data_IF_079138064408
#
_entry.id   IF_079138064408
#
_cell.length_a   1.000
_cell.length_b   1.000
_cell.length_c   1.000
_cell.angle_alpha   90.00
_cell.angle_beta   90.00
_cell.angle_gamma   90.00
#
_symmetry.space_group_name_H-M   'P 1'
#
loop_
_entity.id
_entity.type
_entity.pdbx_description
1 polymer ?
#
# COMPACT_ATOMS: atom_id res chain seq x y z
N UNK A 1 -31.82 10.75 64.60
CA UNK A 1 -30.60 10.66 63.86
C UNK A 1 -30.73 10.70 62.63
N UNK A 2 -30.10 11.65 62.07
CA UNK A 2 -30.39 11.24 60.21
C UNK A 2 -29.20 10.70 59.60
N UNK A 3 -29.12 9.26 59.56
CA UNK A 3 -27.69 8.93 58.41
C UNK A 3 -27.80 9.39 57.17
N UNK A 4 -26.80 10.20 56.65
CA UNK A 4 -26.50 10.86 55.35
C UNK A 4 -25.16 9.74 54.81
N UNK A 5 -26.18 9.16 53.78
CA UNK A 5 -24.78 7.94 53.18
C UNK A 5 -24.38 8.45 51.68
N UNK A 6 -22.99 8.50 51.91
CA UNK A 6 -22.18 8.67 50.77
C UNK A 6 -22.18 7.86 49.85
N UNK A 7 -22.74 8.35 48.77
CA UNK A 7 -22.05 7.39 47.86
C UNK A 7 -20.95 7.70 47.04
N UNK A 8 -19.76 7.65 47.52
CA UNK A 8 -18.80 7.23 46.56
C UNK A 8 -18.54 6.77 45.06
N UNK A 9 -18.91 7.98 44.24
CA UNK A 9 -18.82 7.71 42.63
C UNK A 9 -17.28 7.32 42.32
N UNK A 10 -16.37 5.96 42.51
CA UNK A 10 -15.43 5.40 41.78
C UNK A 10 -15.60 5.47 40.29
N UNK A 11 -14.81 6.94 39.76
CA UNK A 11 -14.57 7.04 38.46
C UNK A 11 -13.76 5.87 37.88
N UNK A 12 -13.91 4.57 37.49
CA UNK A 12 -13.27 4.02 36.78
C UNK A 12 -12.27 5.29 35.43
N UNK A 13 -11.20 4.95 35.99
CA UNK A 13 -10.21 5.94 34.95
C UNK A 13 -9.96 4.45 34.23
N UNK A 14 -10.52 4.78 32.86
CA UNK A 14 -10.18 4.16 31.42
C UNK A 14 -8.79 4.39 31.42
N UNK A 15 -8.18 3.10 31.72
CA UNK A 15 -6.72 3.04 31.51
C UNK A 15 -6.86 3.01 29.93
N UNK A 16 -5.53 3.43 29.65
CA UNK A 16 -5.27 4.16 28.03
C UNK A 16 -4.99 2.43 27.44
N UNK A 17 -5.71 2.37 26.20
CA UNK A 17 -5.67 0.79 26.15
C UNK A 17 -4.43 0.31 25.82
N UNK A 18 -4.04 -0.91 26.81
CA UNK A 18 -2.66 -1.88 27.06
C UNK A 18 -2.78 -2.24 25.93
N UNK A 19 -1.32 -1.32 25.22
CA UNK A 19 -0.91 -2.25 23.31
C UNK A 19 -1.20 -3.18 23.36
N UNK A 20 -2.08 -3.97 23.24
CA UNK A 20 -2.41 -4.96 22.86
C UNK A 20 -2.69 -5.52 21.40
N UNK A 21 -2.00 -6.68 20.95
CA UNK A 21 -1.89 -7.20 19.39
C UNK A 21 -3.66 -7.40 19.15
N UNK A 22 -4.10 -7.01 18.74
CA UNK A 22 -5.06 -7.01 17.65
C UNK A 22 -4.66 -7.29 16.08
N UNK A 23 -3.99 -8.35 15.92
CA UNK A 23 -4.19 -8.90 14.35
C UNK A 23 -5.31 -8.52 13.80
N UNK A 24 -5.90 -7.33 14.24
CA UNK A 24 -6.02 -6.74 13.06
C UNK A 24 -6.21 -6.12 11.91
N UNK A 25 -6.80 -6.60 10.59
CA UNK A 25 -6.50 -5.95 9.10
C UNK A 25 -6.79 -4.34 9.21
N UNK A 26 -5.63 -3.56 9.51
CA UNK A 26 -5.85 -2.05 9.26
C UNK A 26 -6.81 -1.84 7.93
N UNK A 27 -7.74 -0.77 8.48
CA UNK A 27 -8.83 -0.29 7.02
C UNK A 27 -8.88 1.02 6.77
N UNK A 28 -7.82 1.93 7.88
CA UNK A 28 -7.50 3.30 7.43
C UNK A 28 -7.29 4.04 6.62
N UNK A 29 -6.64 2.85 6.13
CA UNK A 29 -5.86 3.58 4.41
C UNK A 29 -4.49 3.39 4.91
N UNK A 30 -4.04 3.34 6.09
CA UNK A 30 -2.54 3.71 6.14
C UNK A 30 -2.16 2.11 5.96
N UNK A 31 -0.55 1.98 5.76
CA UNK A 31 0.11 0.73 5.60
C UNK A 31 1.56 0.74 6.27
N UNK A 32 2.25 0.13 6.72
CA UNK A 32 3.71 0.33 7.51
C UNK A 32 4.34 1.09 6.14
N UNK A 33 5.46 1.85 7.07
CA UNK A 33 6.26 2.60 5.80
C UNK A 33 7.29 1.84 5.81
N UNK A 34 7.37 0.98 4.81
CA UNK A 34 8.81 -0.13 4.65
C UNK A 34 10.00 0.97 3.72
N UNK A 35 10.03 2.09 3.45
CA UNK A 35 11.11 2.90 2.91
C UNK A 35 11.62 3.75 4.79
N UNK A 36 10.59 3.50 5.76
CA UNK A 36 11.37 4.12 7.08
C UNK A 36 11.98 3.08 7.94
N UNK A 37 13.38 4.06 8.69
CA UNK A 37 13.96 3.21 9.07
C UNK A 37 13.52 2.42 10.57
N UNK A 38 12.13 3.74 11.01
CA UNK A 38 11.10 4.03 12.38
C UNK A 38 10.48 2.72 11.74
N UNK A 39 10.11 1.34 13.17
CA UNK A 39 9.21 0.18 12.75
C UNK A 39 7.88 0.47 12.90
N UNK A 40 7.49 1.86 13.60
CA UNK A 40 6.04 2.37 13.88
C UNK A 40 5.34 3.46 13.22
N UNK A 41 6.11 3.67 11.64
CA UNK A 41 6.37 4.57 10.65
C UNK A 41 5.20 4.67 10.43
N UNK A 42 3.58 4.71 9.36
CA UNK A 42 2.53 4.78 8.60
C UNK A 42 2.63 5.66 7.63
N UNK A 43 2.29 5.33 6.42
CA UNK A 43 1.91 5.99 5.15
C UNK A 43 0.94 5.57 4.32
N UNK A 44 0.02 6.34 3.87
CA UNK A 44 -0.94 6.42 3.01
C UNK A 44 -0.75 5.04 1.96
N UNK A 45 -1.23 4.29 1.89
CA UNK A 45 -1.66 3.32 0.41
C UNK A 45 -1.39 4.10 -0.82
N UNK A 46 -2.71 5.63 -0.83
CA UNK A 46 -2.69 5.91 -2.25
C UNK A 46 -1.35 6.78 -2.08
N UNK A 47 -0.70 7.21 -1.45
CA UNK A 47 0.74 8.46 -1.69
C UNK A 47 1.67 7.39 -1.94
N UNK A 48 1.75 5.89 -1.82
CA UNK A 48 2.39 4.91 -2.22
C UNK A 48 2.73 5.00 -3.82
N UNK A 49 1.10 4.75 -3.71
CA UNK A 49 0.81 4.23 -5.47
C UNK A 49 1.17 5.24 -6.24
N UNK A 50 0.89 6.66 -5.49
CA UNK A 50 1.33 8.03 -6.53
C UNK A 50 2.51 7.93 -6.97
N UNK A 51 3.65 7.50 -5.57
CA UNK A 51 4.88 7.51 -6.17
C UNK A 51 5.50 6.80 -7.29
N UNK A 52 4.76 5.40 -7.00
CA UNK A 52 5.21 4.52 -8.05
C UNK A 52 4.70 4.57 -9.38
N UNK A 53 3.39 5.32 -9.34
CA UNK A 53 3.19 5.72 -10.57
C UNK A 53 4.16 6.58 -10.94
N UNK A 54 4.60 7.37 -10.46
CA UNK A 54 5.43 8.92 -11.02
C UNK A 54 6.79 8.14 -11.33
N UNK A 55 7.36 7.15 -10.67
CA UNK A 55 8.64 6.82 -10.74
C UNK A 55 8.47 5.66 -12.35
N UNK A 56 7.48 4.85 -12.56
CA UNK A 56 7.16 4.07 -13.19
C UNK A 56 7.07 5.08 -14.81
N UNK A 57 6.41 6.38 -14.47
CA UNK A 57 6.32 7.11 -15.53
C UNK A 57 7.60 8.10 -15.91
N UNK A 58 8.93 8.06 -15.45
CA UNK A 58 9.92 8.36 -15.09
C UNK A 58 10.39 7.74 -16.67
N UNK A 59 10.85 7.85 -17.64
CA UNK A 59 11.27 8.01 -18.64
C UNK A 59 10.79 7.25 -19.62
N UNK A 60 9.40 6.73 -19.38
CA UNK A 60 8.62 6.07 -20.65
C UNK A 60 8.48 6.40 -22.16
N UNK A 61 8.55 7.94 -21.85
CA UNK A 61 8.29 8.64 -23.83
C UNK A 61 6.77 8.40 -24.04
N UNK A 62 6.41 7.86 -25.23
CA UNK A 62 5.12 7.91 -25.32
C UNK A 62 4.40 6.57 -25.32
N UNK A 63 5.00 5.46 -24.94
CA UNK A 63 4.83 3.85 -24.56
C UNK A 63 4.01 3.58 -23.34
N UNK A 64 2.43 3.58 -23.49
CA UNK A 64 2.30 3.23 -21.97
C UNK A 64 2.51 1.35 -21.39
N UNK A 65 3.09 0.82 -22.18
CA UNK A 65 3.50 -0.84 -22.20
C UNK A 65 4.31 -0.77 -21.50
N UNK A 66 5.69 0.32 -20.85
CA UNK A 66 6.84 0.53 -20.26
C UNK A 66 5.97 1.22 -19.35
N UNK A 67 5.25 1.85 -18.82
CA UNK A 67 4.79 2.49 -17.89
C UNK A 67 4.09 1.40 -17.14
N UNK A 68 3.39 0.54 -17.86
CA UNK A 68 2.41 -0.29 -17.23
C UNK A 68 3.41 -1.52 -16.48
N UNK A 69 3.97 -2.10 -17.31
CA UNK A 69 4.89 -3.33 -16.80
C UNK A 69 5.96 -2.45 -15.72
N UNK A 70 6.79 -1.14 -15.80
CA UNK A 70 6.90 -0.62 -14.42
C UNK A 70 5.72 -0.61 -13.30
N UNK A 71 4.68 -0.04 -13.48
CA UNK A 71 3.86 0.25 -12.21
C UNK A 71 3.73 -1.18 -11.41
N UNK A 72 3.46 -1.91 -12.23
CA UNK A 72 2.81 -3.13 -11.87
C UNK A 72 3.67 -4.23 -10.95
N UNK A 73 5.14 -4.44 -11.67
CA UNK A 73 6.22 -5.06 -11.46
C UNK A 73 6.74 -3.93 -9.60
N UNK A 74 6.74 -3.07 -9.91
CA UNK A 74 7.15 -1.87 -8.50
C UNK A 74 5.94 -2.36 -7.54
N UNK A 75 4.85 -2.40 -7.87
CA UNK A 75 3.64 -2.33 -7.29
C UNK A 75 3.11 -3.76 -6.02
N UNK A 76 3.42 -5.23 -7.18
CA UNK A 76 3.88 -6.35 -6.66
C UNK A 76 4.72 -6.72 -5.60
N UNK A 77 5.92 -5.44 -6.30
CA UNK A 77 7.45 -6.01 -5.09
C UNK A 77 6.85 -5.24 -4.00
N UNK A 78 6.49 -4.22 -3.80
CA UNK A 78 6.02 -3.37 -2.84
C UNK A 78 4.91 -4.20 -2.11
N UNK A 79 3.82 -4.87 -2.60
CA UNK A 79 2.78 -5.70 -1.74
C UNK A 79 3.49 -6.78 -1.20
N UNK A 80 4.05 -7.55 -1.92
CA UNK A 80 5.14 -8.87 -1.34
C UNK A 80 5.80 -8.41 -0.32
N UNK A 81 6.57 -7.24 0.44
CA UNK A 81 6.90 -6.61 1.55
C UNK A 81 6.64 -6.09 2.62
N UNK A 82 5.23 -5.75 2.14
CA UNK A 82 4.59 -5.65 2.89
C UNK A 82 3.62 -6.74 3.94
N UNK A 83 3.43 -6.38 5.28
CA UNK A 83 3.31 -6.78 6.18
C UNK A 83 1.88 -7.70 6.24
N UNK A 84 1.61 -8.92 6.21
CA UNK A 84 0.04 -9.04 6.05
C UNK A 84 -1.19 -8.56 6.45
N UNK A 85 -0.66 -7.85 7.57
CA UNK A 85 -1.88 -7.12 7.98
C UNK A 85 -2.25 -5.75 7.26
N UNK A 86 -1.39 -5.40 6.43
CA UNK A 86 -1.00 -4.14 5.69
C UNK A 86 -1.67 -4.17 4.11
N UNK A 87 -1.38 -5.31 3.66
CA UNK A 87 -1.89 -5.98 2.00
C UNK A 87 -2.99 -5.70 1.81
N UNK A 88 -4.44 -5.65 2.56
CA UNK A 88 -5.62 -5.66 1.78
C UNK A 88 -5.78 -4.23 1.71
N UNK A 89 -5.55 -3.54 2.27
CA UNK A 89 -5.10 -2.03 2.54
C UNK A 89 -4.66 -1.41 1.11
N UNK A 90 -3.67 -1.91 0.78
CA UNK A 90 -2.51 -2.05 -0.20
C UNK A 90 -3.12 -2.27 -1.34
N UNK A 91 -3.86 -3.76 -1.87
CA UNK A 91 -4.91 -3.87 -2.84
C UNK A 91 -6.19 -3.26 -3.21
N UNK A 92 -6.40 -2.75 -2.17
CA UNK A 92 -7.90 -1.77 -2.38
C UNK A 92 -7.96 -0.93 -2.54
N UNK A 93 -6.56 0.01 -2.41
CA UNK A 93 -6.71 1.40 -3.01
C UNK A 93 -5.35 1.31 -4.16
N UNK A 94 -5.14 0.54 -4.71
CA UNK A 94 -4.87 -0.09 -5.97
C UNK A 94 -6.19 -0.84 -7.04
N UNK A 95 -6.70 -1.01 -6.51
CA UNK A 95 -8.23 -1.12 -7.42
C UNK A 95 -9.28 0.30 -7.21
N UNK A 96 -9.02 1.09 -6.28
CA UNK A 96 -9.55 2.13 -6.46
C UNK A 96 -8.57 3.30 -7.58
N UNK A 97 -7.51 3.12 -7.59
CA UNK A 97 -6.92 3.90 -8.83
C UNK A 97 -6.79 2.82 -10.29
N UNK A 98 -7.28 1.45 -10.44
CA UNK A 98 -7.98 0.70 -11.05
C UNK A 98 -6.38 -0.12 -11.75
N UNK A 99 -5.74 -0.27 -11.17
CA UNK A 99 -4.44 -1.28 -10.83
C UNK A 99 -4.62 -2.52 -10.26
N UNK A 100 -4.79 -3.23 -11.56
CA UNK A 100 -4.75 -4.83 -10.98
C UNK A 100 -3.93 -5.73 -10.28
N UNK A 101 -3.31 -5.93 -9.01
CA UNK A 101 -2.03 -6.33 -8.67
C UNK A 101 -2.28 -7.81 -8.58
N UNK A 102 -1.91 -8.83 -9.73
CA UNK A 102 -2.21 -9.95 -10.01
C UNK A 102 -0.84 -9.84 -10.61
N UNK A 103 -0.10 -11.83 -10.61
CA UNK A 103 1.00 -11.87 -11.31
C UNK A 103 0.52 -12.48 -12.72
N UNK A 104 -0.86 -12.33 -13.28
CA UNK A 104 -1.50 -12.82 -14.62
C UNK A 104 -1.16 -11.47 -15.26
N UNK A 105 -1.55 -10.43 -14.55
CA UNK A 105 -1.24 -8.81 -14.99
C UNK A 105 0.04 -8.20 -15.57
N UNK A 106 1.11 -8.92 -14.28
CA UNK A 106 2.35 -8.50 -14.58
C UNK A 106 2.74 -9.34 -15.51
N UNK A 107 2.68 -11.00 -16.01
CA UNK A 107 3.24 -11.21 -17.12
C UNK A 107 2.65 -11.26 -17.98
N UNK A 108 1.46 -10.53 -18.23
CA UNK A 108 0.86 -9.75 -19.84
C UNK A 108 1.76 -8.44 -20.21
N UNK A 109 1.66 -7.85 -18.51
CA UNK A 109 2.38 -6.21 -19.02
C UNK A 109 3.70 -6.49 -19.21
N UNK A 110 4.42 -7.37 -18.60
CA UNK A 110 5.86 -7.83 -19.08
C UNK A 110 6.37 -8.21 -20.86
N UNK A 111 5.28 -8.97 -21.02
CA UNK A 111 5.13 -9.29 -22.34
C UNK A 111 4.83 -8.44 -23.93
N UNK A 112 3.43 -7.70 -22.94
CA UNK A 112 3.64 -5.89 -24.25
C UNK A 112 5.20 -5.35 -24.12
N UNK A 113 5.47 -5.07 -22.92
CA UNK A 113 6.87 -4.34 -22.41
C UNK A 113 7.94 -4.78 -23.50
N UNK A 114 8.03 -6.46 -23.56
CA UNK A 114 9.07 -6.87 -24.30
C UNK A 114 8.80 -6.87 -25.87
N UNK A 115 7.35 -6.73 -26.30
CA UNK A 115 7.31 -6.43 -27.63
C UNK A 115 7.54 -4.72 -28.14
N UNK A 116 7.75 -4.33 -27.26
CA UNK A 116 7.68 -2.51 -27.50
C UNK A 116 8.90 -2.44 -27.31
N UNK A 117 9.73 -2.59 -26.80
CA UNK A 117 11.32 -2.70 -26.75
C UNK A 117 11.79 -3.40 -27.55
N UNK A 118 11.37 -4.33 -28.37
CA UNK A 118 11.87 -5.11 -29.59
C UNK A 118 11.21 -3.75 -30.71
N UNK A 119 10.58 -3.40 -30.96
CA UNK A 119 10.24 -2.51 -32.05
C UNK A 119 10.94 -1.90 -32.15
N UNK A 120 10.83 -0.52 -30.42
CA UNK A 120 12.12 0.29 -30.78
C UNK A 120 13.52 0.44 -30.70
N UNK A 121 13.85 -0.47 -30.75
CA UNK A 121 15.46 -1.32 -30.61
C UNK A 121 15.79 -1.83 -32.59
N UNK A 122 14.49 -2.18 -32.83
CA UNK A 122 14.59 -2.54 -34.43
C UNK A 122 14.19 -0.71 -35.40
N UNK A 123 13.72 0.20 -34.64
CA UNK A 123 13.66 1.52 -35.40
C UNK A 123 14.80 2.62 -35.14
N UNK A 124 16.21 1.98 -34.30
CA UNK A 124 17.04 2.57 -34.15
C UNK A 124 18.22 1.81 -34.90
N UNK A 125 17.93 0.63 -35.47
CA UNK A 125 19.21 0.26 -36.38
C UNK A 125 18.90 0.66 -38.12
#
# INVERSE_FOLDING_TARGET
MHTHNINVKTATRKTPERCGQTTSLRMDGFITDISSSHPFDVIRADVVLSRLEDQANAGCGMHYEIYESRLISSALDHLCRLPMKDRPVFIGAADRKGITLTWAQEERSQAAYREVMAEIAAEQE
#
